data_IF_866480735118
#
_entry.id   IF_866480735118
#
_cell.length_a   1.000
_cell.length_b   1.000
_cell.length_c   1.000
_cell.angle_alpha   90.00
_cell.angle_beta   90.00
_cell.angle_gamma   90.00
#
_symmetry.space_group_name_H-M   'P 1'
#
loop_
_entity.id
_entity.type
_entity.pdbx_description
1 polymer ?
#
# COMPACT_ATOMS: atom_id res chain seq x y z
N UNK A 1 -3.17 21.54 1.94
CA UNK A 1 -3.47 22.12 3.56
C UNK A 1 -2.24 21.88 4.11
N UNK A 2 -2.23 23.00 5.17
CA UNK A 2 -0.75 22.82 6.19
C UNK A 2 -1.16 22.82 7.66
N UNK A 3 -1.00 21.99 8.33
CA UNK A 3 -1.44 21.58 9.71
C UNK A 3 -0.52 21.43 10.61
N UNK A 4 -0.48 21.67 12.02
CA UNK A 4 0.56 21.22 12.85
C UNK A 4 -0.05 20.60 13.83
N UNK A 5 0.73 19.71 14.36
CA UNK A 5 0.10 18.39 15.67
C UNK A 5 1.38 17.46 16.51
N UNK A 6 1.35 17.72 17.57
CA UNK A 6 1.98 16.52 18.55
C UNK A 6 2.05 14.96 18.02
N UNK A 7 1.23 14.59 17.14
CA UNK A 7 1.53 13.20 16.55
C UNK A 7 1.38 13.30 15.09
N UNK A 8 2.16 12.30 14.79
CA UNK A 8 2.15 12.24 13.27
C UNK A 8 0.98 12.20 12.53
N UNK A 9 0.77 12.41 11.83
CA UNK A 9 -0.49 12.26 10.69
C UNK A 9 0.04 10.98 9.84
N UNK A 10 0.96 10.72 9.54
CA UNK A 10 1.50 9.53 8.79
C UNK A 10 1.40 7.95 9.71
N UNK A 11 1.30 8.03 10.59
CA UNK A 11 1.05 6.80 11.48
C UNK A 11 -0.12 6.77 11.94
N UNK A 12 -0.81 7.73 11.99
CA UNK A 12 -2.56 7.75 11.75
C UNK A 12 -3.22 7.49 10.89
N UNK A 13 -2.52 7.80 9.88
CA UNK A 13 -3.21 7.24 8.40
C UNK A 13 -3.03 5.61 8.01
N UNK A 14 -1.47 5.00 9.22
CA UNK A 14 -1.20 3.48 8.36
C UNK A 14 -2.43 3.12 9.40
N UNK A 15 -3.01 3.45 10.85
CA UNK A 15 -3.70 3.13 12.10
C UNK A 15 -5.06 2.49 11.18
N UNK A 16 -5.55 3.50 10.87
CA UNK A 16 -6.87 4.02 9.84
C UNK A 16 -6.78 2.53 9.52
N UNK A 17 -5.74 2.52 8.14
CA UNK A 17 -5.53 2.08 6.50
C UNK A 17 -4.05 1.37 6.63
N UNK A 18 -4.47 -0.05 6.43
CA UNK A 18 -2.99 -0.32 6.72
C UNK A 18 -2.45 -0.53 4.92
N UNK A 19 -2.81 0.22 4.16
CA UNK A 19 -2.60 0.15 2.99
C UNK A 19 -2.84 1.60 2.58
N UNK A 20 -1.68 2.39 2.76
CA UNK A 20 -2.24 4.32 2.63
C UNK A 20 -1.32 4.46 1.98
N UNK A 21 -0.82 3.32 1.09
CA UNK A 21 0.82 4.24 -0.18
C UNK A 21 0.45 5.45 -0.67
N UNK A 22 -0.85 5.54 -1.18
CA UNK A 22 -0.90 6.65 -2.32
C UNK A 22 -1.66 7.72 -1.30
N UNK A 23 -2.08 7.64 -0.23
CA UNK A 23 -2.44 8.70 0.90
C UNK A 23 -0.79 9.47 1.64
N UNK A 24 -0.20 8.71 1.54
CA UNK A 24 0.97 8.63 2.49
C UNK A 24 2.19 9.53 1.30
N UNK A 25 1.78 9.09 -0.01
CA UNK A 25 3.08 9.76 -1.14
C UNK A 25 2.77 11.28 -1.18
N UNK A 26 1.37 11.89 -0.43
CA UNK A 26 0.93 13.16 -0.62
C UNK A 26 0.72 13.88 1.25
N UNK A 27 1.32 13.32 1.66
CA UNK A 27 1.64 13.85 3.45
C UNK A 27 3.65 14.12 3.00
N UNK A 28 3.69 15.45 3.52
CA UNK A 28 4.78 15.45 3.68
C UNK A 28 4.71 15.93 4.99
N UNK A 29 5.59 15.24 6.10
CA UNK A 29 5.59 15.67 7.21
C UNK A 29 7.03 16.26 7.34
N UNK A 30 7.11 17.26 8.46
CA UNK A 30 8.10 17.98 8.99
C UNK A 30 8.52 17.80 10.40
N UNK A 31 9.35 17.42 10.92
CA UNK A 31 9.51 17.27 12.20
C UNK A 31 10.84 18.62 12.57
N UNK A 32 9.61 19.56 13.26
CA UNK A 32 10.22 20.73 14.20
C UNK A 32 10.87 20.30 15.06
N UNK A 33 12.19 20.71 15.09
CA UNK A 33 13.07 20.63 16.50
C UNK A 33 12.64 21.78 17.47
N UNK A 34 12.35 21.66 18.83
CA UNK A 34 11.75 22.74 19.77
C UNK A 34 13.06 23.62 19.39
N UNK A 35 13.17 25.14 19.60
CA UNK A 35 14.73 25.88 19.60
C UNK A 35 14.79 25.75 20.76
N UNK A 36 15.53 26.11 21.56
CA UNK A 36 16.30 26.28 22.73
C UNK A 36 16.69 27.43 23.64
N UNK A 37 16.89 28.39 22.50
CA UNK A 37 17.89 29.22 22.62
C UNK A 37 16.93 30.69 22.79
N UNK A 38 15.28 30.58 22.75
CA UNK A 38 14.66 32.04 23.16
C UNK A 38 14.09 31.52 24.63
N UNK A 39 14.16 32.73 24.97
CA UNK A 39 13.41 32.98 26.41
C UNK A 39 11.64 33.05 26.10
N UNK A 40 10.95 32.84 26.88
CA UNK A 40 8.91 32.92 27.08
C UNK A 40 8.63 34.57 26.36
N UNK A 41 9.93 35.47 26.98
CA UNK A 41 9.69 36.87 27.19
C UNK A 41 9.76 37.39 25.01
N UNK A 42 11.06 36.52 24.49
CA UNK A 42 11.18 36.77 23.35
C UNK A 42 10.13 36.34 22.47
N UNK A 43 9.41 35.06 22.78
CA UNK A 43 8.69 34.46 21.85
C UNK A 43 7.62 35.16 22.33
N UNK A 44 7.14 35.68 23.32
CA UNK A 44 5.80 36.68 23.42
C UNK A 44 6.26 37.88 22.54
N UNK A 45 7.16 38.91 22.79
CA UNK A 45 7.70 39.65 21.72
C UNK A 45 7.00 39.35 20.22
N UNK A 46 7.85 38.51 19.53
CA UNK A 46 7.55 37.92 18.13
C UNK A 46 5.76 37.49 18.01
N UNK A 47 4.89 36.81 19.02
CA UNK A 47 3.89 37.04 19.05
C UNK A 47 2.93 38.19 18.84
N UNK A 48 3.07 39.46 19.70
CA UNK A 48 2.56 40.78 19.58
C UNK A 48 2.96 41.42 18.47
N UNK A 49 4.55 41.33 17.74
CA UNK A 49 4.89 41.92 16.27
C UNK A 49 4.27 41.20 15.36
N UNK A 50 3.54 40.11 15.05
CA UNK A 50 2.81 39.42 14.65
C UNK A 50 1.52 39.49 14.05
N UNK A 51 1.14 40.11 15.27
CA UNK A 51 -0.45 40.85 15.63
C UNK A 51 -0.88 42.22 15.10
N UNK A 52 0.44 42.61 15.32
CA UNK A 52 0.13 44.25 14.67
C UNK A 52 0.76 44.19 13.32
N UNK A 53 1.67 43.02 12.78
CA UNK A 53 1.54 43.37 11.21
C UNK A 53 0.99 42.07 10.50
N UNK A 54 -0.17 41.26 11.22
CA UNK A 54 -0.92 40.71 10.52
C UNK A 54 -1.31 41.36 9.13
N UNK A 55 -0.87 40.79 8.03
CA UNK A 55 -1.87 40.71 6.99
C UNK A 55 -1.06 41.30 5.26
N UNK A 56 -0.20 42.54 6.05
CA UNK A 56 0.41 43.15 5.23
C UNK A 56 1.61 42.81 4.01
N UNK A 57 1.94 41.61 4.13
CA UNK A 57 2.62 41.08 3.13
C UNK A 57 2.27 40.14 2.47
N UNK A 58 1.21 39.67 2.88
CA UNK A 58 -0.20 39.09 1.33
C UNK A 58 -0.22 39.83 0.32
N UNK A 59 -0.85 40.53 0.01
CA UNK A 59 -1.21 41.82 -0.36
C UNK A 59 0.26 41.68 -1.74
N UNK A 60 1.27 42.35 -0.90
CA UNK A 60 2.76 42.63 -1.57
C UNK A 60 2.91 41.44 -2.58
N UNK A 61 3.09 40.27 -2.03
CA UNK A 61 2.97 39.03 -2.70
C UNK A 61 2.18 38.55 -3.83
N UNK A 62 0.63 39.23 -3.09
CA UNK A 62 0.27 38.56 -4.45
C UNK A 62 -0.37 39.54 -5.83
N UNK A 63 0.06 40.51 -5.74
CA UNK A 63 0.36 42.09 -6.59
C UNK A 63 1.21 41.15 -7.56
N UNK A 64 2.72 40.70 -6.28
CA UNK A 64 3.85 40.44 -7.65
C UNK A 64 4.13 39.36 -8.43
N UNK A 65 2.91 38.30 -7.71
CA UNK A 65 2.57 37.10 -8.81
C UNK A 65 1.96 37.16 -9.77
N UNK A 66 0.76 37.87 -9.67
CA UNK A 66 -0.18 38.33 -10.94
C UNK A 66 0.43 39.04 -12.01
N UNK A 67 1.61 39.91 -11.57
CA UNK A 67 1.95 40.80 -12.28
C UNK A 67 3.51 39.92 -13.02
N UNK A 68 3.81 38.66 -12.62
CA UNK A 68 4.23 37.92 -13.22
C UNK A 68 4.44 36.52 -13.46
N UNK A 69 3.26 35.94 -14.17
CA UNK A 69 2.69 34.62 -13.84
C UNK A 69 3.58 34.03 -14.90
N UNK A 70 4.06 34.22 -15.67
CA UNK A 70 4.57 33.83 -16.90
C UNK A 70 5.60 33.17 -16.43
N UNK A 71 6.56 34.08 -15.73
CA UNK A 71 7.90 34.09 -15.38
C UNK A 71 8.28 33.31 -14.25
N UNK A 72 7.04 33.19 -13.11
CA UNK A 72 6.93 32.16 -11.83
C UNK A 72 6.26 30.97 -11.93
N UNK A 73 5.44 30.89 -13.55
CA UNK A 73 5.46 29.24 -14.31
C UNK A 73 6.54 28.87 -14.36
N UNK A 74 7.30 29.44 -15.15
CA UNK A 74 8.93 29.07 -15.92
C UNK A 74 9.49 28.57 -14.39
N UNK A 75 9.93 29.36 -13.59
CA UNK A 75 10.95 29.37 -11.89
C UNK A 75 10.00 28.13 -11.20
N UNK A 76 8.81 27.68 -11.53
CA UNK A 76 8.38 26.68 -10.63
C UNK A 76 8.69 25.02 -11.70
N UNK A 77 8.89 25.56 -13.23
CA UNK A 77 8.99 24.54 -13.70
C UNK A 77 10.34 24.16 -13.50
N UNK A 78 11.49 25.04 -13.71
CA UNK A 78 13.03 24.85 -13.45
C UNK A 78 13.06 24.52 -12.00
N UNK A 79 12.43 24.78 -11.14
CA UNK A 79 12.79 24.24 -9.75
C UNK A 79 12.45 22.70 -9.36
N UNK A 80 11.20 22.57 -9.92
CA UNK A 80 10.43 21.17 -9.90
C UNK A 80 11.77 19.99 -10.83
N UNK A 81 12.47 20.47 -12.08
CA UNK A 81 12.71 20.06 -12.61
C UNK A 81 14.34 19.55 -11.81
N UNK A 82 14.53 20.55 -11.19
CA UNK A 82 16.15 20.34 -10.52
C UNK A 82 16.01 19.78 -9.51
N UNK A 83 14.73 19.71 -8.34
CA UNK A 83 14.34 18.27 -6.93
C UNK A 83 14.30 17.54 -7.84
N UNK A 84 13.67 17.36 -8.95
CA UNK A 84 13.24 15.78 -9.55
C UNK A 84 14.94 15.12 -9.75
N UNK A 85 15.67 15.86 -10.16
CA UNK A 85 17.23 15.38 -10.87
C UNK A 85 18.02 15.35 -9.33
N UNK A 86 17.80 15.94 -8.50
CA UNK A 86 18.18 15.65 -7.10
C UNK A 86 18.50 15.25 -5.93
N UNK A 87 16.96 14.53 -6.14
CA UNK A 87 16.06 14.01 -5.19
C UNK A 87 16.06 11.90 -6.24
N UNK A 88 16.03 12.36 -7.19
CA UNK A 88 15.73 10.65 -8.61
C UNK A 88 14.28 10.63 -8.18
N UNK A 89 13.21 11.55 -8.10
CA UNK A 89 11.85 11.57 -7.93
C UNK A 89 11.13 10.82 -8.96
N UNK A 90 10.56 9.82 -8.95
CA UNK A 90 9.80 9.29 -9.85
C UNK A 90 8.41 9.85 -10.32
N UNK A 91 7.89 9.30 -11.54
CA UNK A 91 6.00 9.16 -11.02
C UNK A 91 5.30 9.19 -9.88
N UNK A 92 5.61 8.95 -9.09
CA UNK A 92 4.72 8.14 -7.87
C UNK A 92 4.71 9.25 -7.12
N UNK A 93 5.98 9.91 -6.43
CA UNK A 93 6.66 10.66 -5.64
C UNK A 93 6.50 12.14 -6.18
N UNK A 94 6.22 12.31 -7.36
CA UNK A 94 5.36 14.01 -7.89
C UNK A 94 5.32 15.05 -7.19
N UNK A 95 4.77 14.28 -6.16
CA UNK A 95 3.68 15.52 -5.52
C UNK A 95 4.66 16.21 -4.51
N UNK A 96 6.19 15.54 -4.32
CA UNK A 96 7.05 16.16 -3.50
C UNK A 96 7.49 17.30 -4.25
N UNK A 97 7.97 17.18 -5.45
CA UNK A 97 8.81 18.04 -6.44
C UNK A 97 8.17 19.26 -6.60
N UNK A 98 6.58 19.15 -6.47
CA UNK A 98 6.22 19.93 -7.14
C UNK A 98 5.04 20.84 -5.46
N UNK A 99 5.40 20.22 -4.66
CA UNK A 99 5.20 20.73 -3.21
C UNK A 99 6.46 21.83 -3.05
N UNK A 100 7.36 21.03 -2.89
CA UNK A 100 8.71 21.57 -2.89
C UNK A 100 9.16 23.28 -3.82
N UNK A 101 8.94 23.00 -5.10
CA UNK A 101 9.30 24.21 -5.69
C UNK A 101 8.10 24.95 -5.68
N UNK A 102 7.00 24.77 -4.92
CA UNK A 102 6.07 26.05 -4.72
C UNK A 102 6.15 26.60 -3.40
N UNK A 103 7.05 25.66 -2.08
CA UNK A 103 7.33 26.63 -1.43
C UNK A 103 8.85 27.17 -1.59
N UNK A 104 9.49 26.93 -2.28
CA UNK A 104 11.07 27.45 -2.41
C UNK A 104 11.04 28.70 -3.56
N UNK A 105 10.15 28.28 -4.27
CA UNK A 105 10.09 29.75 -5.55
C UNK A 105 9.48 30.32 -5.14
N UNK A 106 7.95 30.34 -3.88
CA UNK A 106 7.62 31.61 -3.20
C UNK A 106 8.57 31.64 -1.81
N UNK A 107 9.22 30.99 -1.80
CA UNK A 107 10.18 31.61 -0.36
C UNK A 107 11.03 33.25 -1.42
N UNK A 108 11.62 32.41 -2.46
CA UNK A 108 12.67 33.19 -3.10
C UNK A 108 12.18 34.30 -3.71
N UNK A 109 10.50 34.46 -3.94
CA UNK A 109 10.06 35.68 -4.46
C UNK A 109 9.51 36.78 -2.91
N UNK A 110 9.65 35.99 -2.04
CA UNK A 110 9.24 36.95 -0.70
C UNK A 110 10.57 37.34 -0.03
N UNK A 111 11.67 36.68 -0.19
CA UNK A 111 12.88 37.30 -0.44
C UNK A 111 13.48 38.51 -0.96
N UNK A 112 13.19 38.29 -2.75
CA UNK A 112 13.58 39.19 -3.13
C UNK A 112 12.02 40.54 -2.89
N UNK A 113 11.27 40.19 -2.43
CA UNK A 113 10.61 41.82 -2.45
C UNK A 113 10.44 41.75 -0.81
N UNK A 114 11.85 41.59 -0.18
CA UNK A 114 11.98 42.33 1.17
C UNK A 114 11.29 41.39 2.51
N UNK A 115 10.31 40.21 2.10
CA UNK A 115 9.50 40.22 3.31
C UNK A 115 9.77 39.21 4.26
N UNK A 116 11.43 38.88 4.16
CA UNK A 116 12.02 37.85 5.31
C UNK A 116 13.32 37.62 4.77
N UNK A 117 14.05 37.11 5.64
CA UNK A 117 15.57 37.04 5.73
C UNK A 117 16.09 35.71 6.26
N UNK A 118 14.91 34.90 5.67
CA UNK A 118 15.31 33.51 5.78
C UNK A 118 17.02 32.43 5.11
N UNK A 119 17.70 32.45 6.03
CA UNK A 119 18.60 30.93 5.11
C UNK A 119 17.70 30.12 4.41
N UNK A 120 17.30 30.28 3.03
CA UNK A 120 16.73 29.20 1.97
C UNK A 120 17.45 28.14 1.89
N UNK A 121 19.16 28.12 1.27
CA UNK A 121 20.03 27.15 1.20
C UNK A 121 19.48 26.41 2.38
N UNK A 122 19.77 26.81 3.81
CA UNK A 122 19.59 25.60 4.98
C UNK A 122 18.28 25.01 5.05
N UNK A 123 17.23 25.67 4.74
CA UNK A 123 15.89 25.73 4.83
C UNK A 123 15.71 24.55 3.58
N UNK A 124 16.23 24.48 2.65
CA UNK A 124 16.18 23.82 1.37
C UNK A 124 16.67 22.40 1.59
N UNK A 125 17.98 22.33 2.12
CA UNK A 125 18.71 20.81 2.79
C UNK A 125 18.22 20.50 3.67
N UNK A 126 17.83 20.88 4.66
CA UNK A 126 16.34 20.33 5.62
C UNK A 126 15.46 19.27 5.12
N UNK A 127 14.58 20.63 3.80
CA UNK A 127 13.54 20.02 3.65
C UNK A 127 13.55 18.68 2.41
N UNK A 128 14.63 19.11 1.74
CA UNK A 128 15.12 17.44 0.76
C UNK A 128 15.37 16.34 1.40
N UNK A 129 16.28 16.50 3.25
CA UNK A 129 16.47 15.38 3.57
C UNK A 129 15.45 15.19 3.87
N UNK A 130 14.19 15.85 4.85
CA UNK A 130 12.67 15.12 5.13
C UNK A 130 12.10 14.54 3.93
N UNK A 131 11.74 14.80 2.79
CA UNK A 131 11.73 14.16 1.76
C UNK A 131 11.97 12.44 1.49
N UNK A 132 13.41 12.52 1.39
CA UNK A 132 14.26 11.37 1.42
C UNK A 132 13.74 10.19 2.20
N UNK A 133 13.49 10.95 3.55
CA UNK A 133 13.15 10.45 5.02
C UNK A 133 12.01 9.64 4.55
N UNK A 134 10.75 10.30 4.40
CA UNK A 134 9.63 10.23 3.39
C UNK A 134 9.64 9.06 3.11
N UNK A 135 9.96 9.31 1.96
CA UNK A 135 10.47 7.99 0.75
C UNK A 135 10.40 7.00 1.58
N UNK A 136 11.27 6.73 2.05
CA UNK A 136 12.30 5.75 2.49
C UNK A 136 11.57 4.77 3.60
N UNK A 137 10.74 5.80 4.52
CA UNK A 137 9.87 5.06 5.04
C UNK A 137 8.46 4.52 4.65
N UNK A 138 8.07 5.30 3.34
CA UNK A 138 7.09 4.73 2.38
C UNK A 138 7.40 3.25 1.90
N UNK A 139 8.86 3.20 1.29
CA UNK A 139 9.16 2.00 0.64
C UNK A 139 9.40 1.00 1.78
N UNK A 140 9.71 1.32 2.79
CA UNK A 140 9.69 0.53 3.84
C UNK A 140 8.52 -0.39 4.18
N UNK A 141 7.22 0.64 4.31
CA UNK A 141 5.92 0.40 4.02
C UNK A 141 5.25 -0.60 3.22
N UNK A 142 5.49 -0.34 1.95
CA UNK A 142 5.38 -1.17 1.00
C UNK A 142 5.97 -2.37 1.13
N UNK A 143 7.05 -2.61 1.34
CA UNK A 143 7.65 -3.82 1.77
C UNK A 143 6.76 -4.89 2.60
N UNK A 144 6.29 -3.83 3.72
CA UNK A 144 5.27 -4.48 4.76
C UNK A 144 3.92 -4.90 4.10
N UNK A 145 3.17 -4.68 3.30
CA UNK A 145 2.26 -4.50 2.68
C UNK A 145 2.06 -5.60 2.02
N UNK A 146 3.29 -6.20 1.75
CA UNK A 146 3.28 -7.98 0.73
C UNK A 146 2.88 -8.52 1.55
N UNK A 147 3.73 -8.67 3.33
CA UNK A 147 3.73 -9.08 3.95
C UNK A 147 2.14 -9.32 4.99
N UNK A 148 1.91 -8.33 4.66
CA UNK A 148 0.57 -8.04 5.22
C UNK A 148 -0.74 -8.71 4.48
N UNK A 149 -0.46 -8.51 3.01
CA UNK A 149 -1.26 -9.58 2.03
C UNK A 149 -1.56 -11.21 1.97
N UNK A 150 -0.01 -10.98 2.54
CA UNK A 150 -0.03 -12.76 2.31
C UNK A 150 -0.22 -13.30 3.65
N UNK A 151 0.17 -12.68 4.68
CA UNK A 151 -0.74 -13.35 5.72
C UNK A 151 -1.54 -13.06 6.54
N UNK A 152 -2.77 -12.30 5.37
CA UNK A 152 -3.95 -12.04 5.27
C UNK A 152 -4.42 -13.24 4.22
N UNK A 153 -4.19 -13.74 3.29
CA UNK A 153 -4.17 -14.84 2.63
C UNK A 153 -4.28 -16.23 3.39
N UNK A 154 -2.89 -15.64 4.14
CA UNK A 154 -2.75 -17.40 4.75
C UNK A 154 -3.31 -17.26 5.99
N UNK A 155 -3.84 -16.47 6.71
CA UNK A 155 -4.86 -16.37 7.99
C UNK A 155 -6.89 -16.43 7.31
N UNK A 156 -7.22 -16.21 5.77
CA UNK A 156 -8.30 -16.48 5.28
C UNK A 156 -7.87 -18.41 4.69
N UNK A 157 -6.87 -18.98 4.37
CA UNK A 157 -6.70 -19.90 4.24
C UNK A 157 -7.25 -21.12 5.60
N UNK A 158 -6.57 -20.43 6.53
CA UNK A 158 -6.76 -21.40 8.04
C UNK A 158 -8.20 -21.57 8.44
N UNK A 159 -8.78 -20.11 8.34
CA UNK A 159 -10.06 -20.15 9.27
C UNK A 159 -10.85 -20.88 7.82
N UNK A 160 -10.73 -21.12 7.01
CA UNK A 160 -11.66 -21.88 5.73
C UNK A 160 -10.96 -23.30 5.28
N UNK A 161 -10.04 -23.75 6.23
CA UNK A 161 -9.19 -25.11 5.56
C UNK A 161 -10.58 -26.43 5.58
N UNK A 162 -11.33 -26.25 6.51
CA UNK A 162 -12.41 -27.44 6.55
C UNK A 162 -13.47 -26.90 5.41
N UNK A 163 -13.65 -26.26 4.81
CA UNK A 163 -14.62 -25.33 3.51
C UNK A 163 -13.71 -25.46 1.84
N UNK A 164 -12.46 -26.39 1.92
CA UNK A 164 -12.02 -26.50 0.86
C UNK A 164 -12.72 -27.56 -0.33
N UNK A 165 -12.33 -27.83 -1.28
CA UNK A 165 -12.95 -28.96 -2.11
C UNK A 165 -11.63 -28.93 -3.16
N UNK A 166 -11.13 -30.17 -2.46
CA UNK A 166 -9.75 -30.85 -3.00
C UNK A 166 -10.10 -32.13 -4.09
N UNK A 167 -9.53 -31.48 -5.17
CA UNK A 167 -10.22 -32.55 -6.30
C UNK A 167 -8.52 -32.22 -7.39
N UNK A 168 -8.81 -33.88 -7.89
CA UNK A 168 -7.75 -33.70 -8.68
C UNK A 168 -8.27 -32.79 -10.42
N UNK A 169 -7.47 -32.79 -11.03
CA UNK A 169 -7.94 -32.43 -12.69
C UNK A 169 -8.73 -33.50 -13.32
N UNK A 170 -9.53 -33.26 -13.55
CA UNK A 170 -10.42 -34.51 -14.64
C UNK A 170 -10.11 -34.33 -15.54
N UNK A 171 -9.68 -35.47 -16.47
CA UNK A 171 -9.05 -35.31 -18.39
C UNK A 171 -10.27 -35.87 -18.90
N UNK A 172 -11.36 -36.52 -18.27
CA UNK A 172 -13.14 -36.37 -19.40
C UNK A 172 -14.10 -35.76 -18.27
N UNK A 173 -15.15 -36.12 -18.93
CA UNK A 173 -16.62 -35.61 -18.57
C UNK A 173 -16.55 -35.94 -17.22
N UNK A 174 -16.65 -37.04 -16.93
CA UNK A 174 -16.99 -37.93 -15.68
C UNK A 174 -16.63 -37.09 -14.39
N UNK A 175 -16.90 -37.11 -13.41
CA UNK A 175 -16.72 -36.64 -12.02
C UNK A 175 -16.36 -37.30 -11.44
N UNK A 176 -15.61 -37.10 -10.62
CA UNK A 176 -14.41 -37.76 -10.10
C UNK A 176 -14.79 -37.78 -8.10
N UNK A 177 -14.40 -38.72 -7.23
CA UNK A 177 -14.43 -38.46 -5.75
C UNK A 177 -13.48 -37.46 -5.64
N UNK A 178 -14.01 -36.24 -4.55
CA UNK A 178 -12.98 -35.33 -4.29
C UNK A 178 -11.98 -36.48 -2.94
N UNK A 179 -10.50 -35.69 -3.59
CA UNK A 179 -9.99 -36.31 -2.29
C UNK A 179 -10.11 -35.35 -0.44
N UNK A 180 -10.78 -34.67 -0.81
CA UNK A 180 -11.56 -33.76 0.20
C UNK A 180 -12.89 -33.13 0.40
N UNK A 181 -13.83 -33.26 0.57
CA UNK A 181 -14.83 -32.31 0.57
C UNK A 181 -15.40 -31.60 1.55
N UNK A 182 -15.57 -30.31 1.27
CA UNK A 182 -15.96 -29.11 2.10
C UNK A 182 -17.07 -29.69 3.26
N UNK A 183 -16.95 -29.29 4.88
CA UNK A 183 -17.63 -29.85 5.61
C UNK A 183 -18.67 -28.84 5.41
N UNK A 184 -18.52 -27.83 5.26
CA UNK A 184 -19.64 -26.36 5.17
C UNK A 184 -20.24 -25.90 3.64
N UNK A 185 -19.84 -24.75 3.45
CA UNK A 185 -20.20 -23.94 2.55
C UNK A 185 -18.56 -23.65 1.92
N UNK A 186 -18.84 -24.39 0.55
CA UNK A 186 -17.91 -24.16 -0.48
C UNK A 186 -17.01 -22.90 -0.69
N UNK A 187 -16.16 -22.59 0.11
CA UNK A 187 -15.25 -21.52 0.11
C UNK A 187 -13.47 -21.17 -0.82
N UNK A 188 -13.11 -22.52 -1.28
CA UNK A 188 -11.98 -22.40 -2.18
C UNK A 188 -11.72 -24.03 -2.35
N UNK A 189 -11.03 -24.26 -3.70
CA UNK A 189 -10.92 -25.39 -4.24
C UNK A 189 -9.58 -25.29 -4.73
N UNK A 190 -8.67 -26.69 -3.75
CA UNK A 190 -7.57 -26.42 -4.74
C UNK A 190 -7.17 -27.97 -5.34
N UNK A 191 -6.93 -27.92 -6.26
CA UNK A 191 -6.23 -28.70 -7.28
C UNK A 191 -4.52 -29.18 -7.31
N UNK A 192 -4.66 -30.60 -6.59
CA UNK A 192 -2.76 -31.14 -6.77
C UNK A 192 -2.58 -31.24 -7.73
N UNK A 193 -3.27 -31.64 -8.74
CA UNK A 193 -2.70 -31.97 -9.96
C UNK A 193 -1.82 -30.93 -10.81
N UNK A 194 -2.50 -29.55 -10.43
CA UNK A 194 -1.97 -27.96 -11.15
C UNK A 194 -1.46 -27.64 -10.17
N UNK A 195 -1.19 -27.70 -9.11
CA UNK A 195 -1.41 -27.07 -7.63
C UNK A 195 -2.08 -25.61 -7.66
N UNK A 196 -3.29 -25.67 -8.36
CA UNK A 196 -4.06 -24.45 -7.86
C UNK A 196 -4.53 -24.23 -6.69
N UNK A 197 -4.80 -22.94 -5.97
CA UNK A 197 -5.57 -22.67 -4.98
C UNK A 197 -6.59 -21.65 -5.87
N UNK A 198 -7.95 -21.83 -5.76
CA UNK A 198 -8.98 -20.93 -6.54
C UNK A 198 -10.10 -20.48 -5.82
N UNK A 199 -9.82 -19.20 -5.43
CA UNK A 199 -10.69 -18.63 -3.84
C UNK A 199 -11.61 -17.59 -4.94
N UNK A 200 -13.05 -17.87 -4.71
CA UNK A 200 -14.22 -16.65 -5.18
C UNK A 200 -13.57 -15.01 -4.99
N UNK A 201 -13.78 -14.57 -5.76
CA UNK A 201 -13.46 -13.07 -5.46
C UNK A 201 -14.08 -12.64 -4.61
N UNK A 202 -15.40 -12.22 -4.06
CA UNK A 202 -16.34 -12.14 -3.45
C UNK A 202 -15.71 -12.55 -2.10
N UNK A 203 -15.54 -13.60 -1.59
CA UNK A 203 -15.46 -14.04 -0.27
C UNK A 203 -13.93 -13.43 -0.23
N UNK A 204 -12.75 -13.54 -0.93
CA UNK A 204 -11.44 -12.92 -0.16
C UNK A 204 -11.56 -11.44 -0.14
N UNK A 205 -12.51 -10.90 -1.34
CA UNK A 205 -13.10 -9.23 -0.83
C UNK A 205 -13.49 -8.82 0.41
N UNK A 206 -14.65 -9.79 1.01
CA UNK A 206 -15.49 -9.67 2.06
C UNK A 206 -14.10 -10.16 3.49
N UNK A 207 -13.32 -10.90 3.17
CA UNK A 207 -12.55 -11.51 4.31
C UNK A 207 -11.46 -10.28 4.34
N UNK A 208 -10.72 -9.33 3.72
CA UNK A 208 -10.00 -8.77 3.26
C UNK A 208 -10.26 -7.02 3.56
N UNK A 209 -11.78 -7.40 3.61
CA UNK A 209 -12.10 -5.58 3.97
C UNK A 209 -12.31 -5.98 5.45
N UNK A 210 -13.04 -7.30 6.10
CA UNK A 210 -13.22 -7.15 7.46
C UNK A 210 -12.01 -7.64 8.36
N UNK A 211 -10.36 -7.43 7.38
CA UNK A 211 -9.14 -7.31 8.31
C UNK A 211 -8.44 -5.67 7.96
N UNK A 212 -9.25 -4.68 7.75
CA UNK A 212 -9.05 -3.44 7.22
C UNK A 212 -7.49 -3.55 5.72
N UNK A 213 -7.35 -4.59 5.15
CA UNK A 213 -6.89 -4.53 4.14
C UNK A 213 -7.05 -4.26 2.91
N UNK A 214 -6.68 -2.87 1.82
CA UNK A 214 -6.92 -2.97 0.97
C UNK A 214 -6.94 -4.41 -0.21
N UNK A 215 -8.12 -5.02 -0.90
CA UNK A 215 -8.39 -5.88 -2.06
C UNK A 215 -7.11 -5.63 -2.93
N UNK A 216 -7.33 -4.49 -3.85
CA UNK A 216 -6.71 -3.90 -5.17
C UNK A 216 -5.60 -4.05 -5.06
N UNK A 217 -4.55 -3.55 -3.78
CA UNK A 217 -3.63 -3.06 -4.29
C UNK A 217 -2.77 -4.65 -3.31
N UNK A 218 -4.00 -5.06 -2.70
CA UNK A 218 -2.73 -6.89 -2.40
C UNK A 218 -2.66 -8.00 -3.45
N UNK A 219 -3.91 -7.49 -4.11
CA UNK A 219 -3.88 -8.24 -5.86
C UNK A 219 -2.81 -7.81 -6.53
N UNK A 220 -2.43 -6.37 -6.92
CA UNK A 220 -1.42 -5.97 -7.13
C UNK A 220 -0.25 -6.68 -7.00
N UNK A 221 -0.40 -6.51 -5.37
CA UNK A 221 1.39 -6.97 -4.79
C UNK A 221 1.32 -8.38 -5.09
N UNK A 222 0.38 -8.96 -4.94
CA UNK A 222 0.66 -10.91 -5.15
C UNK A 222 0.72 -11.03 -6.51
N UNK A 223 -0.17 -10.40 -7.19
CA UNK A 223 0.63 -10.34 -8.95
C UNK A 223 2.19 -10.26 -8.95
N UNK A 224 2.53 -9.22 -8.26
CA UNK A 224 4.26 -8.97 -8.62
C UNK A 224 4.89 -9.99 -8.17
N UNK A 225 4.69 -10.52 -6.92
CA UNK A 225 5.30 -11.36 -6.43
C UNK A 225 5.25 -12.92 -7.37
N UNK A 226 4.60 -12.76 -7.55
CA UNK A 226 3.83 -14.61 -8.37
C UNK A 226 3.67 -15.21 -8.04
N UNK A 227 2.63 -14.87 -7.02
CA UNK A 227 1.29 -15.81 -6.30
C UNK A 227 0.22 -15.51 -6.95
N UNK A 228 -0.28 -14.72 -7.63
CA UNK A 228 -1.34 -15.06 -8.82
C UNK A 228 -1.05 -15.34 -10.29
N UNK A 229 -1.92 -16.57 -10.82
CA UNK A 229 -2.11 -16.35 -11.94
C UNK A 229 -3.05 -15.57 -12.90
N UNK A 230 -3.54 -15.72 -14.56
CA UNK A 230 -3.90 -14.37 -15.04
C UNK A 230 -3.61 -13.39 -14.87
N UNK A 231 -2.27 -12.96 -14.03
CA UNK A 231 -1.92 -11.27 -14.12
C UNK A 231 -3.00 -10.55 -12.99
N UNK A 232 -3.74 -11.26 -12.04
CA UNK A 232 -4.23 -10.75 -11.01
C UNK A 232 -5.96 -10.23 -11.42
N UNK A 233 -5.94 -11.16 -12.50
CA UNK A 233 -7.84 -11.09 -12.96
C UNK A 233 -8.24 -12.15 -12.61
N UNK A 234 -9.35 -11.44 -11.76
CA UNK A 234 -10.31 -12.68 -11.55
C UNK A 234 -11.19 -13.39 -12.95
N UNK A 235 -11.14 -14.71 -12.67
CA UNK A 235 -11.76 -15.54 -14.24
C UNK A 235 -12.92 -16.58 -13.48
N UNK A 236 -13.48 -16.51 -14.94
CA UNK A 236 -14.84 -17.37 -14.28
C UNK A 236 -14.86 -18.54 -13.95
N UNK A 237 -14.86 -19.21 -12.50
CA UNK A 237 -14.62 -20.67 -12.49
C UNK A 237 -16.23 -21.62 -11.93
N UNK A 238 -16.51 -22.93 -12.20
CA UNK A 238 -17.44 -23.27 -11.67
C UNK A 238 -16.63 -24.02 -10.18
N UNK A 239 -16.28 -23.44 -9.68
CA UNK A 239 -15.64 -23.79 -8.31
C UNK A 239 -16.19 -25.68 -8.07
N UNK A 240 -17.14 -25.83 -7.32
CA UNK A 240 -17.64 -27.12 -7.52
C UNK A 240 -17.37 -28.22 -8.63
N UNK A 241 -17.29 -27.86 -9.67
CA UNK A 241 -17.18 -28.36 -11.19
C UNK A 241 -15.91 -29.58 -10.68
N UNK A 242 -16.48 -30.81 -11.64
CA UNK A 242 -16.62 -32.28 -11.50
C UNK A 242 -16.16 -33.11 -10.56
N UNK A 243 -16.91 -32.35 -9.19
CA UNK A 243 -17.32 -33.65 -7.59
C UNK A 243 -18.18 -34.58 -8.22
N UNK A 244 -18.06 -35.52 -7.59
CA UNK A 244 -19.36 -36.22 -7.08
C UNK A 244 -20.33 -35.97 -6.53
N UNK A 245 -21.54 -35.75 -5.96
CA UNK A 245 -22.31 -35.31 -5.44
C UNK A 245 -22.94 -33.76 -5.36
N UNK A 246 -22.85 -32.96 -6.69
CA UNK A 246 -23.83 -32.57 -7.01
C UNK A 246 -23.42 -30.83 -6.52
N UNK A 247 -21.84 -30.67 -5.97
CA UNK A 247 -20.97 -29.59 -5.90
C UNK A 247 -20.94 -28.66 -7.37
N UNK A 248 -21.38 -28.99 -8.41
CA UNK A 248 -21.38 -28.59 -9.90
C UNK A 248 -22.35 -27.16 -9.57
N UNK A 249 -21.96 -26.11 -9.42
CA UNK A 249 -22.31 -25.00 -8.97
C UNK A 249 -22.61 -24.00 -9.83
N UNK A 250 -23.27 -22.68 -10.25
CA UNK A 250 -23.22 -21.44 -10.47
C UNK A 250 -21.67 -21.12 -10.96
N UNK A 251 -21.20 -20.67 -11.96
CA UNK A 251 -20.27 -19.84 -12.40
C UNK A 251 -19.60 -18.79 -11.43
N UNK A 252 -18.95 -18.32 -11.10
CA UNK A 252 -18.45 -17.59 -10.52
C UNK A 252 -17.09 -16.87 -10.54
N UNK A 253 -16.67 -16.11 -10.33
CA UNK A 253 -15.46 -15.15 -10.50
C UNK A 253 -14.69 -15.62 -9.46
N UNK A 254 -13.39 -15.99 -9.32
CA UNK A 254 -12.42 -16.80 -9.03
C UNK A 254 -10.88 -15.76 -9.09
N UNK A 255 -10.39 -15.62 -7.82
CA UNK A 255 -8.59 -16.13 -8.19
C UNK A 255 -8.57 -17.07 -7.75
N UNK A 256 -7.33 -17.23 -8.74
CA UNK A 256 -6.41 -18.44 -8.83
C UNK A 256 -5.07 -17.81 -8.48
N UNK A 257 -4.38 -18.76 -7.12
CA UNK A 257 -2.92 -18.41 -7.03
C UNK A 257 -2.49 -19.96 -7.38
N UNK A 258 -0.84 -19.83 -7.22
CA UNK A 258 0.11 -20.54 -7.60
C UNK A 258 0.14 -21.34 -5.62
N UNK A 259 0.08 -22.44 -5.90
CA UNK A 259 0.29 -23.54 -4.60
C UNK A 259 1.75 -23.28 -3.93
N UNK A 260 2.45 -23.89 -5.12
CA UNK A 260 4.11 -23.63 -4.91
C UNK A 260 4.70 -22.26 -4.57
N UNK A 261 4.09 -21.05 -5.28
CA UNK A 261 4.59 -19.87 -5.14
C UNK A 261 3.88 -19.52 -3.72
N UNK A 262 2.96 -19.74 -3.12
CA UNK A 262 2.43 -19.67 -1.92
C UNK A 262 3.12 -20.80 -0.65
N UNK A 263 4.00 -21.59 -0.86
CA UNK A 263 4.53 -22.73 -0.44
C UNK A 263 3.54 -23.79 0.58
N UNK A 264 1.95 -24.12 -0.11
CA UNK A 264 1.57 -24.95 0.50
C UNK A 264 1.94 -26.27 0.14
N UNK A 265 2.02 -27.20 0.98
CA UNK A 265 2.71 -28.12 0.88
C UNK A 265 0.98 -28.98 0.86
N UNK A 266 1.29 -30.23 0.05
CA UNK A 266 0.16 -30.88 -0.34
C UNK A 266 -0.22 -31.46 0.77
N UNK A 267 0.40 -31.81 2.01
CA UNK A 267 0.26 -32.36 3.65
C UNK A 267 -0.78 -31.69 4.17
N UNK A 268 -1.01 -30.16 3.84
CA UNK A 268 -1.85 -29.17 4.43
C UNK A 268 -3.60 -29.39 4.00
N UNK A 269 -3.74 -30.29 2.99
CA UNK A 269 -5.02 -30.31 2.64
C UNK A 269 -5.17 -31.94 2.27
N UNK A 270 -4.04 -32.96 2.54
CA UNK A 270 -3.93 -34.29 1.89
C UNK A 270 -3.46 -34.64 3.77
N UNK A 271 -3.91 -35.44 4.44
CA UNK A 271 -3.36 -36.24 5.38
C UNK A 271 -2.36 -37.17 4.59
N UNK A 272 -1.09 -37.20 5.13
CA UNK A 272 -0.15 -38.35 4.65
C UNK A 272 -0.92 -39.87 5.37
N UNK A 273 -1.29 -40.45 3.94
CA UNK A 273 -1.59 -41.93 4.29
C UNK A 273 -0.46 -42.83 4.94
N UNK A 274 -1.27 -42.71 6.67
CA UNK A 274 0.21 -43.49 7.34
C UNK A 274 0.28 -44.34 6.58
N UNK A 275 2.17 -44.90 6.67
CA UNK A 275 2.31 -45.79 6.52
C UNK A 275 1.54 -47.25 6.91
N UNK A 276 1.62 -48.41 5.70
CA UNK A 276 1.36 -49.43 6.31
C UNK A 276 2.13 -50.06 6.59
N UNK A 277 2.32 -50.34 7.87
CA UNK A 277 3.10 -51.27 8.61
C UNK A 277 3.52 -52.23 8.37
N UNK A 278 4.34 -52.76 6.95
CA UNK A 278 4.80 -54.07 6.73
C UNK A 278 4.43 -54.82 7.68
N UNK A 279 3.52 -56.33 7.31
CA UNK A 279 3.22 -57.19 8.27
C UNK A 279 4.47 -57.88 8.12
N UNK A 280 4.94 -58.18 9.94
CA UNK A 280 5.93 -58.79 10.43
C UNK A 280 5.73 -59.77 9.69
N UNK A 281 6.61 -60.61 8.94
CA UNK A 281 6.66 -62.36 9.05
C UNK A 281 6.88 -62.41 9.91
N UNK A 282 6.95 -63.26 10.83
CA UNK A 282 6.81 -64.00 11.52
C UNK A 282 7.16 -65.62 11.11
N UNK A 283 8.67 -66.16 11.00
CA UNK A 283 9.30 -67.25 10.67
C UNK A 283 9.52 -68.28 11.86
#
# INVERSE_FOLDING_TARGET
>A
TVTSGNHSVVDALQQIKSTADGELRRVLELTLRQYRGATKQEIDQVFNKLSDNYGVAGPIFIQHVLANMDSIRTALFDMQQKIDKELDIDQTDRYFSVYLACCFVGALIAQKLGLHEIDIPRVYKYATNEVQRARAHTKASVGDLNIVAQETLAAFVNENINNVLVIAKSTGSVPQAPIISPRGELKMRYCPTTKELTIPAAELRNFFSRKQVDVRESVLLMTKSGLLKHEGRSVPVRIGSGALGGLGGIQVRCYVFDGDALGFKESAFIPEKPEEAEPELDI
#
